data_IF_214399632907
#
_entry.id   IF_214399632907
#
_cell.length_a   1.000
_cell.length_b   1.000
_cell.length_c   1.000
_cell.angle_alpha   90.00
_cell.angle_beta   90.00
_cell.angle_gamma   90.00
#
_symmetry.space_group_name_H-M   'P 1'
#
loop_
_entity.id
_entity.type
_entity.pdbx_description
1 polymer ?
#
# COMPACT_ATOMS: atom_id res chain seq x y z
N UNK A 1 5.04 24.06 -5.58
CA UNK A 1 4.05 23.67 -4.50
C UNK A 1 3.50 22.38 -5.06
N UNK A 2 3.95 21.37 -5.18
CA UNK A 2 3.23 19.65 -6.16
C UNK A 2 1.81 19.97 -5.35
N UNK A 3 1.13 19.65 -6.54
CA UNK A 3 -0.44 19.23 -6.33
C UNK A 3 -0.29 17.86 -5.38
N UNK A 4 -0.90 17.11 -4.31
CA UNK A 4 -0.63 15.94 -4.26
C UNK A 4 -1.13 14.69 -4.68
N UNK A 5 -2.46 15.16 -5.38
CA UNK A 5 -2.93 14.01 -6.47
C UNK A 5 -2.09 13.49 -7.57
N UNK A 6 -0.90 14.58 -7.94
CA UNK A 6 -0.48 14.52 -8.85
C UNK A 6 1.05 13.46 -8.47
N UNK A 7 1.02 13.63 -7.35
CA UNK A 7 2.61 12.82 -6.95
C UNK A 7 2.05 11.50 -6.26
N UNK A 8 0.71 10.98 -5.90
CA UNK A 8 0.67 10.27 -5.70
C UNK A 8 -0.47 9.23 -6.96
N UNK A 9 -0.19 9.52 -8.04
CA UNK A 9 -0.99 9.32 -9.04
C UNK A 9 0.35 9.17 -10.17
N UNK A 10 1.76 9.69 -9.50
CA UNK A 10 2.99 9.11 -10.16
C UNK A 10 3.40 7.84 -9.48
N UNK A 11 3.80 7.94 -7.86
CA UNK A 11 3.75 6.61 -7.46
C UNK A 11 2.85 5.48 -7.78
N UNK A 12 1.25 5.99 -7.61
CA UNK A 12 0.52 4.37 -8.56
C UNK A 12 1.08 3.84 -9.80
N UNK A 13 1.54 5.20 -10.65
CA UNK A 13 1.70 4.66 -12.46
C UNK A 13 3.20 4.02 -11.97
N UNK A 14 3.75 4.36 -10.91
CA UNK A 14 5.62 3.02 -11.23
C UNK A 14 4.99 2.11 -10.17
N UNK A 15 4.06 1.58 -9.42
CA UNK A 15 3.81 0.70 -8.81
C UNK A 15 2.70 -0.36 -9.35
N UNK A 16 2.33 0.06 -10.39
CA UNK A 16 1.16 -0.10 -11.30
C UNK A 16 2.26 -0.85 -12.32
N UNK A 17 3.10 -0.67 -12.75
CA UNK A 17 4.06 -0.45 -13.85
C UNK A 17 2.89 0.12 -15.38
N UNK A 18 1.85 0.67 -15.19
CA UNK A 18 1.11 1.38 -16.15
C UNK A 18 0.62 2.92 -15.86
N UNK A 19 0.47 3.77 -16.87
CA UNK A 19 -0.39 4.97 -16.54
C UNK A 19 -1.19 5.04 -16.23
N UNK A 20 -1.45 5.54 -14.76
CA UNK A 20 -2.99 5.78 -14.66
C UNK A 20 -3.52 7.26 -14.50
N UNK A 21 -4.85 7.58 -15.94
CA UNK A 21 -4.82 8.65 -16.16
C UNK A 21 -6.42 9.36 -15.11
N UNK A 22 -6.75 8.34 -14.19
CA UNK A 22 -8.21 8.52 -13.55
C UNK A 22 -8.11 8.92 -12.43
N UNK A 23 -8.08 10.02 -11.65
CA UNK A 23 -7.88 9.73 -10.14
C UNK A 23 -9.03 9.32 -9.28
N UNK A 24 -10.13 9.11 -9.72
CA UNK A 24 -11.19 8.28 -9.42
C UNK A 24 -11.49 6.57 -9.42
N UNK A 25 -10.21 6.65 -10.41
CA UNK A 25 -10.52 4.49 -10.38
C UNK A 25 -9.97 3.89 -9.29
N UNK A 26 -10.49 3.22 -8.95
CA UNK A 26 -9.96 2.11 -7.83
C UNK A 26 -8.54 1.54 -8.29
N UNK A 27 -7.59 1.19 -7.53
CA UNK A 27 -7.06 0.88 -6.81
C UNK A 27 -6.76 -0.67 -7.53
N UNK A 28 -7.67 -1.13 -6.58
CA UNK A 28 -7.65 -2.63 -7.44
C UNK A 28 -8.33 -2.98 -8.59
N UNK A 29 -9.12 -2.39 -9.76
CA UNK A 29 -9.94 -2.30 -10.78
C UNK A 29 -8.56 -1.49 -11.86
N UNK A 30 -7.44 -0.51 -11.40
CA UNK A 30 -6.53 -0.61 -11.80
C UNK A 30 -5.13 -1.59 -12.58
N UNK A 31 -5.44 -2.58 -11.40
CA UNK A 31 -4.40 -3.86 -11.32
C UNK A 31 -3.65 -3.99 -9.93
N UNK A 32 -3.88 -3.01 -9.04
CA UNK A 32 -3.37 -3.36 -8.12
C UNK A 32 -4.10 -4.27 -6.96
N UNK A 33 -2.62 -5.11 -6.58
CA UNK A 33 -3.24 -6.16 -5.72
C UNK A 33 -2.41 -5.59 -4.14
N UNK A 34 -2.50 -7.04 -3.10
CA UNK A 34 -2.08 -7.16 -1.72
C UNK A 34 -0.82 -6.44 -1.46
N UNK A 35 0.43 -7.57 -2.56
CA UNK A 35 1.67 -6.83 -2.17
C UNK A 35 1.85 -5.51 -3.11
N UNK A 36 1.29 -5.19 -3.75
CA UNK A 36 1.59 -3.16 -4.31
C UNK A 36 0.87 -2.48 -3.65
N UNK A 37 -0.04 -2.59 -2.76
CA UNK A 37 -0.32 -2.09 -1.52
C UNK A 37 0.16 -1.82 -0.47
N UNK A 38 1.31 -2.43 -0.47
CA UNK A 38 2.15 -2.70 0.81
C UNK A 38 3.20 -1.17 -0.03
N UNK A 39 3.79 -1.67 -1.33
CA UNK A 39 4.78 -0.72 -1.94
C UNK A 39 4.17 0.44 -1.98
N UNK A 40 2.98 0.70 -2.01
CA UNK A 40 2.06 1.71 -2.04
C UNK A 40 2.31 2.35 -0.99
N UNK A 41 1.56 1.76 0.22
CA UNK A 41 2.38 2.37 1.31
C UNK A 41 3.45 2.98 1.85
N UNK A 42 4.60 2.64 1.49
CA UNK A 42 5.61 2.57 1.95
C UNK A 42 6.07 3.91 1.01
N UNK A 43 5.88 4.13 -0.14
CA UNK A 43 5.73 5.73 -0.97
C UNK A 43 4.85 6.68 -0.36
N UNK A 44 4.10 6.39 -0.23
CA UNK A 44 2.85 7.30 0.29
C UNK A 44 3.28 7.96 2.00
N UNK A 45 3.95 6.68 2.98
CA UNK A 45 4.35 7.27 4.05
C UNK A 45 5.82 8.28 3.83
N UNK A 46 6.57 8.03 3.03
CA UNK A 46 7.66 8.87 2.88
C UNK A 46 7.32 10.09 2.44
N UNK A 47 6.05 10.47 1.04
CA UNK A 47 5.91 11.62 0.77
C UNK A 47 5.05 12.39 1.68
N UNK A 48 4.33 11.64 2.50
CA UNK A 48 3.85 12.90 3.94
C UNK A 48 4.79 12.82 5.33
N UNK A 49 5.63 12.17 4.90
CA UNK A 49 6.73 11.72 6.30
C UNK A 49 5.60 11.25 7.68
N UNK A 50 4.82 10.46 7.32
CA UNK A 50 4.30 10.10 8.58
C UNK A 50 3.62 8.32 7.98
N UNK A 51 3.40 7.81 9.14
CA UNK A 51 3.08 6.37 8.87
C UNK A 51 1.12 6.01 8.59
N UNK A 52 1.17 5.10 7.67
CA UNK A 52 -0.85 5.08 7.19
C UNK A 52 -0.77 4.17 7.54
N UNK A 53 -2.10 3.76 7.73
CA UNK A 53 -2.56 2.52 7.96
C UNK A 53 -2.96 1.69 7.18
N UNK A 54 -2.72 0.92 6.86
CA UNK A 54 -3.17 -0.39 5.57
C UNK A 54 -4.52 -0.41 4.96
N UNK A 55 -5.21 -0.35 6.26
CA UNK A 55 -6.54 0.25 6.76
C UNK A 55 -7.62 1.00 5.57
N UNK A 56 -6.48 1.90 5.85
CA UNK A 56 -6.72 3.33 4.98
C UNK A 56 -6.88 3.64 3.73
N UNK A 57 -6.09 2.82 3.07
CA UNK A 57 -5.65 2.18 1.85
C UNK A 57 -6.59 1.64 1.35
N UNK A 58 -7.12 0.65 1.87
CA UNK A 58 -8.03 0.17 1.43
C UNK A 58 -9.69 0.75 1.50
N UNK A 59 -9.63 1.34 2.51
CA UNK A 59 -11.26 2.40 2.73
C UNK A 59 -11.22 3.52 1.61
N UNK A 60 -9.46 4.05 1.41
CA UNK A 60 -9.72 5.04 0.44
C UNK A 60 -8.72 4.85 -0.72
N UNK A 61 -8.96 3.62 -1.62
CA UNK A 61 -8.41 3.10 -2.59
C UNK A 61 -8.49 4.20 -4.05
N UNK A 62 -8.88 5.46 -3.95
CA UNK A 62 -8.60 6.00 -5.36
C UNK A 62 -7.22 7.47 -4.85
N UNK A 63 -6.34 7.48 -5.37
CA UNK A 63 -5.91 9.07 -5.88
C UNK A 63 -6.37 10.20 -5.23
N UNK A 64 -7.77 10.56 -5.39
CA UNK A 64 -8.65 11.92 -5.00
C UNK A 64 -7.96 11.44 -3.37
N UNK A 65 -9.33 10.54 -2.85
CA UNK A 65 -8.96 9.96 -1.35
C UNK A 65 -8.05 9.65 -0.90
N UNK A 66 -6.89 9.35 -1.11
CA UNK A 66 -5.40 9.79 -0.79
C UNK A 66 -4.89 10.42 -0.38
N UNK A 67 -5.16 11.83 -1.62
CA UNK A 67 -5.04 12.72 -1.33
C UNK A 67 -5.16 13.82 -0.35
N UNK A 68 -6.76 13.58 -0.65
CA UNK A 68 -7.37 14.04 0.85
C UNK A 68 -7.11 13.54 2.33
N UNK A 69 -6.50 12.54 2.34
CA UNK A 69 -5.96 11.39 3.75
C UNK A 69 -4.81 11.98 3.97
N UNK A 70 -3.80 12.50 2.69
CA UNK A 70 -2.48 13.01 3.07
C UNK A 70 -2.83 14.76 2.95
N UNK A 71 -3.72 15.07 2.64
CA UNK A 71 -3.86 16.69 3.16
C UNK A 71 -4.61 17.07 4.66
N UNK A 72 -4.97 16.18 4.82
CA UNK A 72 -5.70 16.03 6.40
C UNK A 72 -4.70 15.85 7.13
N UNK A 73 -3.85 16.79 7.91
CA UNK A 73 -2.84 16.53 8.85
C UNK A 73 -3.57 15.55 9.75
N UNK A 74 -2.64 14.78 10.34
CA UNK A 74 -2.08 13.65 11.50
C UNK A 74 -3.41 13.31 11.99
N UNK A 75 -3.98 12.31 11.60
CA UNK A 75 -5.46 11.76 11.98
C UNK A 75 -4.51 10.74 13.27
N UNK A 76 -4.65 11.49 14.02
CA UNK A 76 -4.63 11.26 15.71
C UNK A 76 -5.57 10.06 16.28
N UNK A 77 -5.26 9.11 16.10
CA UNK A 77 -6.10 7.36 16.93
C UNK A 77 -7.34 7.72 16.10
N UNK A 78 -8.26 6.17 16.42
CA UNK A 78 -7.16 5.12 17.10
C UNK A 78 -8.75 4.27 17.15
N UNK A 79 -7.57 2.50 16.87
CA UNK A 79 -8.35 1.26 17.62
C UNK A 79 -9.54 0.91 17.06
N UNK A 80 -9.03 0.32 15.81
CA UNK A 80 -10.02 -1.38 16.07
C UNK A 80 -8.94 -2.26 15.06
N UNK A 81 -8.23 -3.23 16.07
CA UNK A 81 -7.69 -4.13 15.59
C UNK A 81 -6.24 -4.72 15.18
N UNK A 82 -4.96 -4.58 15.44
CA UNK A 82 -3.98 -5.00 15.07
C UNK A 82 -4.86 -6.92 15.19
N UNK A 83 -4.83 -7.21 14.39
CA UNK A 83 -4.85 -8.52 13.74
C UNK A 83 -4.89 -9.17 12.10
N UNK A 84 -4.62 -8.47 11.11
CA UNK A 84 -4.76 -9.11 9.76
C UNK A 84 -3.32 -8.83 9.03
N UNK A 85 -2.78 -7.47 9.77
CA UNK A 85 -1.44 -6.90 8.85
C UNK A 85 -0.27 -7.95 9.27
N UNK A 86 -0.26 -7.95 10.75
CA UNK A 86 0.89 -8.93 11.41
C UNK A 86 0.83 -10.47 11.19
N UNK A 87 -0.27 -10.94 11.32
CA UNK A 87 -0.37 -12.45 10.50
C UNK A 87 -0.23 -12.17 9.39
N UNK A 88 -0.27 -11.62 8.45
CA UNK A 88 0.20 -12.14 6.77
C UNK A 88 1.23 -11.50 6.79
N UNK A 89 2.23 -11.19 7.47
CA UNK A 89 3.72 -10.63 7.61
C UNK A 89 4.37 -11.89 8.37
N UNK A 90 3.93 -12.89 9.23
CA UNK A 90 4.29 -14.10 9.71
C UNK A 90 3.97 -15.34 8.46
N UNK A 91 3.04 -14.98 8.02
CA UNK A 91 2.63 -16.52 6.53
C UNK A 91 3.26 -16.30 5.33
N UNK A 92 4.11 -15.45 4.94
CA UNK A 92 4.85 -15.44 3.53
C UNK A 92 6.57 -14.93 4.33
N UNK A 93 6.89 -15.60 5.27
CA UNK A 93 8.20 -15.37 5.59
C UNK A 93 8.46 -16.98 6.33
N UNK A 94 7.01 -18.09 6.09
CA UNK A 94 7.49 -19.13 6.46
C UNK A 94 7.16 -20.24 5.41
N UNK A 95 6.78 -19.80 3.70
CA UNK A 95 6.59 -20.74 3.01
C UNK A 95 8.38 -20.40 1.78
N UNK A 96 9.00 -20.84 2.12
CA UNK A 96 10.26 -20.64 1.42
C UNK A 96 11.52 -21.53 1.53
N UNK A 97 11.43 -22.48 3.00
CA UNK A 97 12.40 -23.56 3.32
C UNK A 97 12.61 -24.72 2.99
N UNK A 98 12.07 -25.19 1.87
CA UNK A 98 11.89 -26.46 1.42
C UNK A 98 12.57 -26.95 -0.21
N UNK A 99 14.02 -26.08 -0.09
CA UNK A 99 14.58 -26.24 -0.50
C UNK A 99 16.31 -26.35 -0.29
N UNK A 100 16.79 -27.19 0.29
CA UNK A 100 17.44 -28.13 0.18
C UNK A 100 17.97 -28.73 1.48
N UNK A 101 18.66 -29.86 1.12
CA UNK A 101 19.47 -30.53 2.24
C UNK A 101 18.78 -32.24 2.58
N UNK A 102 19.05 -33.12 1.68
CA UNK A 102 19.37 -34.74 1.94
C UNK A 102 18.43 -35.30 2.16
N UNK A 103 18.26 -36.40 1.65
CA UNK A 103 19.14 -37.70 2.19
C UNK A 103 19.00 -38.80 1.03
N UNK A 104 20.60 -39.14 0.83
CA UNK A 104 21.11 -40.30 -0.41
C UNK A 104 20.58 -41.35 0.75
N UNK A 105 20.09 -42.70 0.20
CA UNK A 105 19.89 -43.84 -0.14
C UNK A 105 19.87 -44.65 -1.66
#
# INVERSE_FOLDING_TARGET
>A
MTDPTEDIRRIWSTVLGTEVQDTDVNFFDAGGHSLLVMVLQEHLEELAMREIALEDLFEHPTIRAQAGLLAAGPATGAAADAGLGARVRSQLLGRNRSEAVEDRA
#
